data_IF_394053624152
#
_entry.id   IF_394053624152
#
_cell.length_a   1.000
_cell.length_b   1.000
_cell.length_c   1.000
_cell.angle_alpha   90.00
_cell.angle_beta   90.00
_cell.angle_gamma   90.00
#
_symmetry.space_group_name_H-M   'P 1'
#
loop_
_entity.id
_entity.type
_entity.pdbx_description
1 polymer ?
#
# COMPACT_ATOMS: atom_id res chain seq x y z
N UNK A 1 35.51 1.15 1.15
CA UNK A 1 34.40 1.42 0.59
C UNK A 1 33.13 1.20 1.31
N UNK A 2 32.45 2.87 1.57
CA UNK A 2 31.41 3.57 2.71
C UNK A 2 30.23 2.78 1.49
N UNK A 3 29.64 2.02 2.56
CA UNK A 3 28.50 1.39 1.91
C UNK A 3 27.30 2.43 2.79
N UNK A 4 26.47 3.08 1.50
CA UNK A 4 25.73 3.95 1.40
C UNK A 4 24.41 3.12 2.03
N UNK A 5 23.67 3.55 3.10
CA UNK A 5 22.70 3.12 3.42
C UNK A 5 21.25 2.63 2.41
N UNK A 6 20.46 1.90 2.26
CA UNK A 6 19.59 1.58 1.28
C UNK A 6 18.41 2.62 2.00
N UNK A 7 17.68 3.87 1.01
CA UNK A 7 16.69 4.59 1.40
C UNK A 7 15.63 3.59 1.61
N UNK A 8 14.48 3.85 2.47
CA UNK A 8 13.14 3.11 3.03
C UNK A 8 12.26 4.37 3.08
N UNK A 9 11.03 3.80 2.01
CA UNK A 9 9.82 4.16 1.92
C UNK A 9 9.03 3.63 3.48
N UNK A 10 8.05 4.19 4.23
CA UNK A 10 7.36 4.20 5.28
C UNK A 10 6.22 3.10 4.67
N UNK A 11 5.81 2.12 5.23
CA UNK A 11 4.75 1.75 4.78
C UNK A 11 2.95 2.28 5.26
N UNK A 12 3.14 3.12 6.76
CA UNK A 12 2.33 2.96 7.51
C UNK A 12 1.30 2.12 8.23
N UNK A 13 2.04 0.89 7.46
CA UNK A 13 1.38 -0.62 8.43
C UNK A 13 1.75 -0.58 9.52
N UNK A 14 0.89 -0.52 10.79
CA UNK A 14 1.51 -0.79 12.10
C UNK A 14 1.87 -2.52 12.25
N UNK A 15 3.58 -1.96 13.46
CA UNK A 15 4.26 -3.48 13.17
C UNK A 15 4.91 -3.41 12.15
N UNK A 16 4.79 -3.23 10.33
CA UNK A 16 5.67 -3.54 9.43
C UNK A 16 6.76 -2.72 9.35
N UNK A 17 6.71 -1.67 9.52
CA UNK A 17 7.79 -0.73 9.79
C UNK A 17 8.86 -0.88 10.61
N UNK A 18 8.09 -1.57 12.09
CA UNK A 18 9.13 -1.75 12.73
C UNK A 18 10.19 -3.07 12.33
N UNK A 19 9.39 -3.92 11.75
CA UNK A 19 10.11 -5.26 11.13
C UNK A 19 11.29 -4.82 10.25
N UNK A 20 10.96 -3.87 9.23
CA UNK A 20 11.77 -3.36 8.42
C UNK A 20 12.34 -2.36 8.33
N UNK A 21 12.50 -2.27 10.12
CA UNK A 21 13.65 -0.85 10.45
C UNK A 21 13.10 0.32 9.04
N UNK A 22 11.85 1.16 9.60
CA UNK A 22 11.64 2.01 8.19
C UNK A 22 11.00 1.48 7.10
N UNK A 23 10.57 0.85 7.19
CA UNK A 23 9.85 0.12 5.72
C UNK A 23 10.59 -0.09 4.42
N UNK A 24 9.70 -0.17 3.07
CA UNK A 24 10.00 -1.06 2.03
C UNK A 24 11.49 -0.38 1.37
N UNK A 25 12.30 -0.87 0.36
CA UNK A 25 13.78 -0.36 0.18
C UNK A 25 12.76 0.48 -0.88
N UNK A 26 13.15 1.65 -1.52
CA UNK A 26 12.71 3.32 -2.42
C UNK A 26 13.14 2.60 -3.33
N UNK A 27 12.23 2.75 -4.48
CA UNK A 27 12.71 2.87 -5.98
C UNK A 27 13.07 1.25 -6.07
N UNK A 28 12.15 -0.04 -5.63
CA UNK A 28 12.46 -1.10 -5.70
C UNK A 28 11.21 -2.16 -5.94
N UNK A 29 11.46 -2.87 -6.77
CA UNK A 29 10.25 -3.95 -7.38
C UNK A 29 10.20 -4.82 -5.58
N UNK A 30 9.38 -5.07 -4.77
CA UNK A 30 9.29 -6.19 -3.59
C UNK A 30 7.94 -7.18 -3.89
N UNK A 31 8.53 -8.42 -3.97
CA UNK A 31 7.84 -9.44 -4.33
C UNK A 31 6.69 -9.87 -2.97
N UNK A 32 5.23 -9.59 -3.05
CA UNK A 32 4.46 -9.65 -1.98
C UNK A 32 3.92 -11.11 -2.15
N UNK A 33 4.19 -12.49 -1.48
CA UNK A 33 3.45 -14.18 -1.16
C UNK A 33 2.92 -14.42 -0.21
N UNK A 34 2.19 -15.69 -0.78
CA UNK A 34 1.03 -15.88 0.27
C UNK A 34 0.32 -16.99 -0.60
N UNK A 35 -0.23 -17.66 0.28
CA UNK A 35 -1.20 -18.57 -0.04
C UNK A 35 -3.29 -17.56 -0.31
N UNK A 36 -4.11 -18.17 -0.61
CA UNK A 36 -5.30 -17.19 -1.26
C UNK A 36 -5.81 -17.24 0.62
N UNK A 37 -6.28 -15.74 0.64
CA UNK A 37 -6.59 -15.98 1.59
C UNK A 37 -6.04 -14.61 3.02
N UNK A 38 -4.55 -14.70 2.75
CA UNK A 38 -3.82 -14.42 3.53
C UNK A 38 -2.97 -12.74 3.39
N UNK A 39 -4.35 -11.81 2.80
CA UNK A 39 -4.35 -10.38 3.27
C UNK A 39 -3.67 -9.66 2.31
N UNK A 40 -2.82 -10.36 1.01
CA UNK A 40 -2.03 -9.68 0.06
C UNK A 40 -2.89 -8.26 -0.76
N UNK A 41 -4.28 -8.81 -0.96
CA UNK A 41 -4.74 -7.59 -1.68
C UNK A 41 -4.70 -6.35 -0.84
N UNK A 42 -5.25 -6.90 0.63
CA UNK A 42 -5.62 -5.87 1.89
C UNK A 42 -4.32 -5.45 2.30
N UNK A 43 -3.23 -5.67 2.29
CA UNK A 43 -1.87 -5.15 2.06
C UNK A 43 -1.49 -4.62 1.28
N UNK A 44 -1.60 -4.86 -0.27
CA UNK A 44 -1.19 -4.03 -0.97
C UNK A 44 -2.16 -2.65 -1.31
N UNK A 45 -3.52 -2.68 -0.92
CA UNK A 45 -4.47 -1.37 -0.76
C UNK A 45 -4.32 -0.54 0.20
N UNK A 46 -3.71 -1.16 1.49
CA UNK A 46 -3.23 -0.46 2.58
C UNK A 46 -2.38 -0.26 2.38
N UNK A 47 -0.89 -0.21 1.85
CA UNK A 47 -0.24 0.44 1.45
C UNK A 47 -0.29 1.82 0.96
N UNK A 48 -1.18 1.29 -0.31
CA UNK A 48 -1.13 2.69 -1.48
C UNK A 48 -1.94 3.62 -0.46
N UNK A 49 -3.04 3.22 0.55
CA UNK A 49 -4.30 4.01 1.37
C UNK A 49 -3.21 4.52 2.33
N UNK A 50 -2.38 4.59 2.93
CA UNK A 50 -1.57 5.06 4.00
C UNK A 50 -0.98 6.05 3.16
N UNK A 51 0.02 5.69 2.52
CA UNK A 51 1.01 6.84 1.04
C UNK A 51 0.13 7.92 1.34
N UNK A 52 -1.21 7.64 0.30
CA UNK A 52 -2.39 8.74 0.17
C UNK A 52 -2.57 9.66 1.65
N UNK A 53 -2.82 8.90 2.35
CA UNK A 53 -3.32 9.94 3.42
C UNK A 53 -2.76 10.38 4.47
N UNK A 54 -1.47 9.57 4.65
CA UNK A 54 -0.40 10.16 5.89
C UNK A 54 1.13 10.90 5.17
N UNK A 55 1.11 10.47 3.75
CA UNK A 55 2.41 10.61 3.10
C UNK A 55 2.38 11.70 1.88
N UNK A 56 0.80 11.64 1.74
CA UNK A 56 0.34 12.38 0.47
C UNK A 56 1.21 11.78 -0.60
N UNK A 57 1.38 10.78 -0.72
CA UNK A 57 1.89 10.10 -1.81
C UNK A 57 0.72 9.30 -2.76
N UNK A 58 0.64 9.84 -4.39
CA UNK A 58 -0.19 9.16 -4.74
C UNK A 58 0.19 7.62 -5.23
N UNK A 59 -0.94 6.76 -5.74
CA UNK A 59 -0.68 5.51 -6.30
C UNK A 59 -1.17 4.93 -7.07
N UNK A 60 -0.77 3.77 -7.39
CA UNK A 60 -1.52 2.86 -8.75
C UNK A 60 -2.06 1.10 -8.45
N UNK A 61 -3.05 1.14 -8.41
CA UNK A 61 -3.80 -0.09 -7.53
C UNK A 61 -3.76 -1.10 -8.92
N UNK A 62 -3.07 -2.20 -10.19
CA UNK A 62 -3.53 -2.81 -10.93
C UNK A 62 -3.80 -4.01 -10.11
N UNK A 63 -5.16 -4.42 -10.45
CA UNK A 63 -5.63 -5.50 -10.60
C UNK A 63 -6.02 -6.72 -11.61
N UNK A 64 -5.37 -7.79 -11.60
CA UNK A 64 -5.62 -8.50 -12.77
C UNK A 64 -6.88 -9.29 -12.53
N UNK A 65 -7.26 -9.96 -11.22
CA UNK A 65 -8.53 -10.87 -11.26
C UNK A 65 -9.84 -10.40 -10.95
N UNK A 66 -9.79 -9.03 -10.52
CA UNK A 66 -11.01 -8.67 -9.11
C UNK A 66 -11.11 -7.26 -9.91
N UNK A 67 -12.52 -6.92 -9.93
CA UNK A 67 -12.53 -5.41 -10.56
C UNK A 67 -12.85 -4.44 -9.43
N UNK A 68 -11.94 -3.37 -9.97
CA UNK A 68 -12.34 -2.23 -8.62
C UNK A 68 -12.99 -2.16 -8.01
N UNK A 69 -14.46 -2.02 -8.60
CA UNK A 69 -15.56 -1.82 -7.26
C UNK A 69 -15.84 -3.30 -6.39
N UNK A 70 -15.08 -4.40 -6.79
CA UNK A 70 -15.18 -5.32 -5.62
C UNK A 70 -14.04 -4.88 -4.26
N UNK A 71 -12.84 -4.22 -4.86
CA UNK A 71 -12.03 -4.38 -4.24
C UNK A 71 -11.86 -3.07 -3.45
N UNK A 72 -13.01 -2.16 -3.60
CA UNK A 72 -12.82 -0.57 -2.89
C UNK A 72 -13.93 -1.11 -2.28
N UNK A 73 -14.97 -1.77 -2.64
CA UNK A 73 -15.67 -2.26 -1.29
C UNK A 73 -15.33 -2.79 -0.15
N UNK A 74 -14.54 -3.74 -0.84
CA UNK A 74 -14.06 -4.87 0.46
C UNK A 74 -13.14 -4.43 1.29
N UNK A 75 -12.08 -2.64 0.93
CA UNK A 75 -11.03 -2.45 1.71
C UNK A 75 -12.14 -1.11 2.72
N UNK A 76 -13.31 -0.80 2.15
CA UNK A 76 -14.32 0.29 2.82
C UNK A 76 -14.49 -0.22 4.11
N UNK A 77 -15.02 -1.51 4.40
CA UNK A 77 -15.27 -2.37 5.62
C UNK A 77 -13.65 -1.82 6.76
N UNK A 78 -12.76 -1.73 6.38
CA UNK A 78 -11.72 -1.33 7.25
C UNK A 78 -11.22 0.80 7.54
N UNK A 79 -12.44 1.40 6.82
CA UNK A 79 -12.76 2.69 6.74
C UNK A 79 -11.39 3.23 5.47
N UNK A 80 -11.43 2.86 4.54
CA UNK A 80 -10.44 3.20 3.93
C UNK A 80 -11.33 3.48 2.39
N UNK A 81 -11.71 4.57 2.38
CA UNK A 81 -12.75 4.78 1.53
C UNK A 81 -11.81 5.43 0.26
N UNK A 82 -11.56 4.37 -0.86
CA UNK A 82 -11.23 5.32 -1.98
C UNK A 82 -11.71 5.73 -2.99
N UNK A 83 -12.86 5.68 -2.75
CA UNK A 83 -14.32 6.39 -3.65
C UNK A 83 -13.88 8.05 -2.99
N UNK A 84 -14.02 8.52 -2.09
CA UNK A 84 -13.55 9.46 -1.36
C UNK A 84 -12.85 10.29 -1.71
N UNK A 85 -11.28 9.47 -1.39
CA UNK A 85 -10.11 10.03 -2.11
C UNK A 85 -9.73 10.75 -3.69
N UNK A 86 -10.29 9.47 -4.25
CA UNK A 86 -10.82 9.88 -6.12
C UNK A 86 -11.41 11.51 -6.07
N UNK A 87 -13.06 11.44 -5.61
CA UNK A 87 -13.97 12.85 -5.42
C UNK A 87 -12.80 13.50 -4.90
N UNK A 88 -12.18 13.36 -4.38
CA UNK A 88 -11.34 14.54 -3.59
C UNK A 88 -9.89 15.12 -4.50
N UNK A 89 -9.46 14.39 -5.67
CA UNK A 89 -8.59 14.35 -6.50
C UNK A 89 -7.25 13.57 -6.21
N UNK A 90 -7.51 12.92 -5.35
CA UNK A 90 -6.33 12.04 -5.17
C UNK A 90 -5.87 11.09 -5.63
N UNK A 91 -4.72 10.55 -6.23
CA UNK A 91 -4.87 9.52 -7.72
C UNK A 91 -4.23 8.31 -6.87
N UNK A 92 -5.32 6.78 -6.81
CA UNK A 92 -5.02 5.92 -6.91
C UNK A 92 -5.15 5.41 -7.64
#
# INVERSE_FOLDING_TARGET
MERKAIEKTPTGIKGFDEILFGGLPEGWTVLLSGSSGTGKTIFSVEYLYRGITEFNEPGVFVACEESSDKIKRAVAGFGWDLEALEKEGKRI
#
